data_IF_897031936421
#
_entry.id   IF_897031936421
#
_cell.length_a   1.000
_cell.length_b   1.000
_cell.length_c   1.000
_cell.angle_alpha   90.00
_cell.angle_beta   90.00
_cell.angle_gamma   90.00
#
_symmetry.space_group_name_H-M   'P 1'
#
loop_
_entity.id
_entity.type
_entity.pdbx_description
1 polymer ?
#
# COMPACT_ATOMS: atom_id res chain seq x y z
N UNK A 1 13.39 -15.38 2.88
CA UNK A 1 13.33 -14.75 1.90
C UNK A 1 12.28 -13.55 2.02
N UNK A 2 10.99 -13.62 2.95
CA UNK A 2 10.45 -12.60 3.03
C UNK A 2 11.41 -11.67 3.70
N UNK A 3 12.02 -12.05 5.14
CA UNK A 3 12.54 -10.73 5.73
C UNK A 3 14.23 -9.55 4.68
N UNK A 4 14.01 -10.51 3.92
CA UNK A 4 14.84 -9.26 2.14
C UNK A 4 14.29 -8.86 1.42
N UNK A 5 12.46 -8.99 1.69
CA UNK A 5 11.86 -7.74 1.30
C UNK A 5 11.87 -6.31 1.97
N UNK A 6 12.38 -6.68 3.12
CA UNK A 6 12.29 -5.42 4.45
C UNK A 6 14.03 -4.61 4.42
N UNK A 7 14.83 -5.26 3.38
CA UNK A 7 16.18 -5.06 3.52
C UNK A 7 16.43 -3.76 3.05
N UNK A 8 17.15 -2.78 3.72
CA UNK A 8 17.44 -1.48 2.91
C UNK A 8 18.25 -1.43 2.09
N UNK A 9 19.25 -3.33 1.49
CA UNK A 9 19.49 -3.00 -0.14
C UNK A 9 18.63 -3.16 -1.04
N UNK A 10 18.54 -2.66 -1.76
CA UNK A 10 17.53 -2.37 -2.92
C UNK A 10 18.01 -3.81 -3.75
N UNK A 11 19.26 -4.64 -4.10
CA UNK A 11 19.46 -5.82 -4.68
C UNK A 11 18.90 -7.14 -3.56
N UNK A 12 18.90 -7.16 -2.55
CA UNK A 12 17.79 -8.18 -1.58
C UNK A 12 16.41 -7.64 -1.86
N UNK A 13 16.05 -6.79 -2.11
CA UNK A 13 15.00 -6.38 -2.08
C UNK A 13 14.03 -7.62 -3.86
N UNK A 14 15.05 -6.88 -4.76
CA UNK A 14 14.92 -7.19 -5.84
C UNK A 14 14.65 -9.07 -5.81
N UNK A 15 15.93 -9.61 -5.50
CA UNK A 15 15.92 -11.17 -5.30
C UNK A 15 14.65 -11.98 -4.42
N UNK A 16 13.96 -10.90 -3.37
CA UNK A 16 12.41 -11.49 -2.61
C UNK A 16 11.60 -11.09 -3.80
N UNK A 17 12.06 -9.93 -4.40
CA UNK A 17 10.45 -9.82 -5.51
C UNK A 17 10.44 -11.14 -6.90
N UNK A 18 11.58 -11.39 -6.88
CA UNK A 18 11.57 -12.86 -8.04
C UNK A 18 11.30 -13.91 -7.82
N UNK A 19 11.66 -13.95 -6.21
CA UNK A 19 11.35 -15.29 -5.74
C UNK A 19 9.33 -15.19 -5.07
N UNK A 20 8.78 -13.65 -4.45
CA UNK A 20 7.58 -14.09 -4.20
C UNK A 20 6.24 -14.22 -5.50
N UNK A 21 7.50 -13.33 -6.90
CA UNK A 21 6.21 -13.87 -7.73
C UNK A 21 5.60 -15.08 -8.51
N UNK A 22 6.58 -15.99 -7.66
CA UNK A 22 6.78 -17.70 -7.87
C UNK A 22 6.19 -18.34 -6.97
N UNK A 23 6.31 -17.51 -5.76
CA UNK A 23 5.80 -18.36 -4.26
C UNK A 23 5.13 -17.20 -3.34
N UNK A 24 3.50 -16.84 -3.81
CA UNK A 24 2.73 -16.16 -3.10
C UNK A 24 2.73 -16.26 -1.48
N UNK A 25 2.83 -15.65 -0.64
CA UNK A 25 2.58 -15.33 0.81
C UNK A 25 0.87 -15.84 1.00
N UNK A 26 1.06 -16.98 1.21
CA UNK A 26 -0.45 -18.00 1.96
C UNK A 26 -0.73 -17.54 3.54
N UNK A 27 0.27 -17.27 4.29
CA UNK A 27 0.09 -17.13 5.43
C UNK A 27 -0.40 -15.42 5.98
N UNK A 28 -1.12 -15.24 6.43
CA UNK A 28 -1.77 -14.06 7.02
C UNK A 28 -0.81 -13.32 8.02
N UNK A 29 -0.10 -14.32 8.96
CA UNK A 29 0.73 -13.45 9.94
C UNK A 29 2.06 -13.37 8.97
N UNK A 30 2.64 -13.73 8.07
CA UNK A 30 3.47 -13.50 7.56
C UNK A 30 2.90 -12.16 6.40
N UNK A 31 2.39 -11.82 6.20
CA UNK A 31 1.52 -10.95 5.28
C UNK A 31 1.63 -9.46 5.82
N UNK A 32 1.21 -9.86 7.62
CA UNK A 32 1.35 -8.48 8.21
C UNK A 32 2.63 -8.10 8.79
N UNK A 33 3.38 -9.51 9.17
CA UNK A 33 4.60 -9.20 9.34
C UNK A 33 5.91 -8.20 8.27
N UNK A 34 5.59 -8.93 7.23
CA UNK A 34 5.68 -8.19 5.67
C UNK A 34 5.31 -6.63 5.52
N UNK A 35 4.08 -6.34 5.89
CA UNK A 35 3.60 -5.33 5.67
C UNK A 35 4.15 -4.12 6.53
N UNK A 36 3.79 -4.22 7.68
CA UNK A 36 4.59 -4.37 9.03
C UNK A 36 6.33 -3.37 8.79
N UNK A 37 7.18 -4.43 8.41
CA UNK A 37 8.40 -4.05 8.39
C UNK A 37 8.41 -3.46 6.82
N UNK A 38 7.35 -3.29 5.57
CA UNK A 38 7.63 -2.28 4.72
C UNK A 38 6.99 -0.60 5.46
N UNK A 39 6.25 -0.69 5.75
CA UNK A 39 5.76 0.62 6.15
C UNK A 39 7.10 0.80 7.28
N UNK A 40 8.03 0.25 7.43
CA UNK A 40 9.38 1.08 8.46
C UNK A 40 10.51 0.65 7.92
N UNK A 41 10.65 0.64 6.64
CA UNK A 41 11.79 1.05 5.65
C UNK A 41 11.99 2.52 5.75
N UNK A 42 13.24 3.26 5.46
CA UNK A 42 13.77 4.31 5.33
C UNK A 42 14.12 4.60 4.08
N UNK A 43 14.15 3.47 2.87
CA UNK A 43 14.42 4.06 1.54
C UNK A 43 13.32 4.07 0.86
N UNK A 44 13.23 5.17 0.59
CA UNK A 44 12.20 5.46 -0.56
C UNK A 44 11.98 4.53 -1.85
N UNK A 45 12.97 4.33 -2.67
CA UNK A 45 12.80 3.32 -3.49
C UNK A 45 12.65 1.43 -3.40
N UNK A 46 13.66 1.23 -2.42
CA UNK A 46 13.32 -0.20 -1.71
C UNK A 46 12.04 0.27 -1.20
N UNK A 47 11.52 0.90 -0.97
CA UNK A 47 10.17 0.90 -0.19
C UNK A 47 8.78 0.73 -1.20
N UNK A 48 9.18 1.37 -2.29
CA UNK A 48 8.49 2.03 -3.47
C UNK A 48 8.71 0.48 -4.36
N UNK A 49 9.48 -0.31 -4.24
CA UNK A 49 9.53 -1.92 -5.11
C UNK A 49 8.73 -2.80 -4.38
N UNK A 50 8.68 -2.65 -2.32
CA UNK A 50 8.71 -3.81 -1.62
C UNK A 50 6.92 -3.68 -1.81
N UNK A 51 6.61 -2.59 -1.49
CA UNK A 51 5.21 -2.06 -1.93
C UNK A 51 4.39 -2.75 -2.81
N UNK A 52 5.24 -2.78 -4.28
CA UNK A 52 4.43 -3.00 -5.22
C UNK A 52 4.71 -4.62 -5.39
N UNK A 53 5.69 -5.30 -5.15
CA UNK A 53 5.78 -6.41 -4.76
C UNK A 53 4.33 -7.06 -4.04
N UNK A 54 4.10 -6.40 -2.51
CA UNK A 54 3.02 -6.70 -2.26
C UNK A 54 1.84 -6.12 -2.97
N UNK A 55 1.39 -5.57 -3.71
CA UNK A 55 0.06 -5.25 -4.53
C UNK A 55 -0.15 -6.48 -5.96
N UNK A 56 1.08 -7.21 -5.61
CA UNK A 56 0.91 -8.64 -6.74
C UNK A 56 0.33 -9.84 -5.50
N UNK A 57 -0.18 -9.92 -4.66
CA UNK A 57 -0.49 -10.74 -3.62
C UNK A 57 -1.97 -10.31 -3.44
N UNK A 58 -2.47 -9.62 -4.07
CA UNK A 58 -3.90 -9.47 -3.65
C UNK A 58 -4.28 -9.46 -1.95
N UNK A 59 -3.89 -8.21 -1.41
CA UNK A 59 -4.34 -8.09 -0.10
C UNK A 59 -5.96 -7.95 -0.17
N UNK A 60 -6.56 -8.48 1.43
CA UNK A 60 -8.07 -8.59 1.64
C UNK A 60 -7.73 -8.76 3.40
N UNK A 61 -6.46 -9.00 3.93
CA UNK A 61 -6.43 -8.85 5.56
C UNK A 61 -6.78 -7.41 5.76
N UNK A 62 -7.36 -7.11 6.53
CA UNK A 62 -7.80 -5.76 7.46
C UNK A 62 -7.13 -5.33 7.66
N UNK A 63 -5.98 -5.98 8.57
CA UNK A 63 -4.82 -5.05 9.59
C UNK A 63 -3.49 -4.78 8.89
N UNK A 64 -3.42 -5.40 7.75
CA UNK A 64 -2.41 -5.21 6.83
C UNK A 64 -2.82 -3.96 6.01
N UNK A 65 -4.26 -3.84 5.25
CA UNK A 65 -4.86 -2.66 4.95
C UNK A 65 -5.16 -1.11 5.85
N UNK A 66 -4.87 -1.48 6.75
CA UNK A 66 -4.94 -0.31 8.16
C UNK A 66 -3.74 -0.06 7.92
N UNK A 67 -2.84 -0.53 8.32
CA UNK A 67 -1.19 -0.12 8.55
C UNK A 67 -0.85 0.35 6.96
N UNK A 68 -1.38 -0.37 5.79
CA UNK A 68 -0.78 1.12 4.90
C UNK A 68 -1.45 2.23 4.51
N UNK A 69 -2.55 2.09 5.15
CA UNK A 69 -3.44 3.13 5.13
C UNK A 69 -2.68 4.44 6.25
N UNK A 70 -2.08 3.88 7.44
CA UNK A 70 -1.49 4.23 8.72
C UNK A 70 -0.16 5.31 8.01
N UNK A 71 0.74 4.43 6.79
CA UNK A 71 1.30 4.57 6.39
C UNK A 71 1.54 5.60 5.50
N UNK A 72 0.68 6.31 4.67
CA UNK A 72 0.19 7.61 3.80
C UNK A 72 0.12 8.42 3.85
N UNK A 73 -0.32 8.99 5.08
CA UNK A 73 0.36 10.00 5.74
C UNK A 73 1.57 10.41 6.11
N UNK A 74 2.02 9.78 6.23
CA UNK A 74 4.17 9.93 6.65
C UNK A 74 4.98 8.94 5.92
N UNK A 75 4.32 8.93 4.57
CA UNK A 75 4.94 8.34 3.09
C UNK A 75 5.80 9.91 2.77
N UNK A 76 7.66 9.51 3.43
CA UNK A 76 8.36 10.31 2.48
C UNK A 76 8.28 10.75 1.19
N UNK A 77 7.50 10.02 0.10
CA UNK A 77 8.01 10.36 -1.31
C UNK A 77 6.70 9.97 -2.11
N UNK A 78 6.33 11.04 -2.67
CA UNK A 78 4.95 10.55 -3.60
C UNK A 78 5.21 8.92 -4.57
N UNK A 79 6.51 8.51 -4.50
CA UNK A 79 6.04 7.47 -5.23
C UNK A 79 5.54 6.51 -3.96
N UNK A 80 5.71 6.03 -2.98
CA UNK A 80 5.13 5.75 -1.90
C UNK A 80 3.98 5.51 -1.52
N UNK A 81 3.17 7.00 -2.11
CA UNK A 81 1.67 7.27 -1.67
C UNK A 81 1.26 6.51 -2.70
N UNK A 82 2.22 6.47 -3.99
CA UNK A 82 1.34 6.12 -5.00
C UNK A 82 1.27 4.38 -5.21
N UNK A 83 2.08 4.02 -4.79
CA UNK A 83 2.12 2.39 -4.50
C UNK A 83 1.46 1.78 -3.53
N UNK A 84 1.43 2.66 -2.55
CA UNK A 84 0.36 2.71 -1.53
C UNK A 84 -1.66 2.62 -2.20
N UNK A 85 -1.17 3.57 -2.90
CA UNK A 85 -2.56 3.87 -3.60
C UNK A 85 -3.24 2.58 -4.27
N UNK A 86 -1.99 1.96 -5.15
CA UNK A 86 -1.84 1.26 -6.45
C UNK A 86 -2.51 -0.32 -5.77
N UNK A 87 -2.07 -0.80 -4.14
CA UNK A 87 -2.65 -1.29 -3.11
C UNK A 87 -3.46 -1.65 -2.72
N UNK A 88 -3.90 -0.36 -2.43
CA UNK A 88 -5.58 -0.40 -1.70
C UNK A 88 -6.57 -0.74 -2.94
N UNK A 89 -6.41 0.34 -4.54
CA UNK A 89 -7.71 -0.30 -5.45
C UNK A 89 -7.28 -1.48 -6.01
N UNK A 90 -6.79 -2.30 -5.51
CA UNK A 90 -6.40 -4.24 -6.09
C UNK A 90 -6.83 -4.98 -4.60
N UNK A 91 -7.10 -4.65 -3.19
CA UNK A 91 -7.52 -4.84 -2.29
C UNK A 91 -9.25 -4.55 -1.87
N UNK A 92 -9.78 -5.10 -1.44
CA UNK A 92 -11.07 -5.04 -0.58
C UNK A 92 -11.33 -4.04 0.32
N UNK A 93 -11.02 -2.61 -0.33
CA UNK A 93 -11.05 -1.54 0.44
C UNK A 93 -12.21 -0.60 0.74
N UNK A 94 -13.51 -1.63 0.75
CA UNK A 94 -14.33 -1.34 1.07
C UNK A 94 -15.04 -1.36 2.93
N UNK A 95 -13.56 -2.24 3.42
CA UNK A 95 -13.40 -2.74 4.57
C UNK A 95 -13.18 -1.30 5.35
N UNK A 96 -11.73 -0.51 4.62
CA UNK A 96 -11.72 0.76 5.24
C UNK A 96 -12.36 1.74 4.38
N UNK A 97 -13.30 1.74 3.96
CA UNK A 97 -13.44 2.50 3.45
C UNK A 97 -14.35 3.99 4.11
N UNK A 98 -13.78 5.07 4.60
CA UNK A 98 -14.07 5.56 5.56
C UNK A 98 -14.13 7.34 5.00
N UNK A 99 -14.91 8.08 5.85
CA UNK A 99 -14.88 9.53 5.60
C UNK A 99 -13.82 10.21 5.68
N UNK A 100 -13.71 9.79 6.96
CA UNK A 100 -11.89 10.16 7.66
C UNK A 100 -10.67 9.88 6.85
N UNK A 101 -10.78 8.63 6.35
CA UNK A 101 -9.80 8.35 5.04
C UNK A 101 -9.88 9.18 3.96
N UNK A 102 -10.70 9.35 3.22
CA UNK A 102 -10.72 10.18 2.02
C UNK A 102 -10.51 11.79 2.24
N UNK A 103 -10.35 12.03 3.35
CA UNK A 103 -10.14 13.02 4.26
C UNK A 103 -8.63 13.63 4.33
N UNK A 104 -8.30 12.18 5.20
CA UNK A 104 -6.42 12.08 5.47
C UNK A 104 -5.92 11.83 3.92
N UNK A 105 -6.21 10.95 2.85
CA UNK A 105 -5.44 10.75 2.03
C UNK A 105 -6.01 12.71 0.77
N UNK A 106 -6.65 13.43 0.88
CA UNK A 106 -6.74 14.50 0.54
C UNK A 106 -5.87 15.33 1.18
N UNK A 107 -5.81 15.63 2.14
CA UNK A 107 -4.48 16.30 3.44
C UNK A 107 -3.29 15.91 3.03
N UNK A 108 -2.97 14.77 2.62
CA UNK A 108 -1.41 14.04 3.32
C UNK A 108 -0.94 14.32 1.56
N UNK A 109 -2.16 14.37 0.54
CA UNK A 109 -1.01 14.02 -0.58
C UNK A 109 0.16 14.88 -0.96
N UNK A 110 1.35 14.08 -1.66
CA UNK A 110 2.51 14.65 -1.84
C UNK A 110 2.09 14.86 -3.41
N UNK A 111 2.86 16.09 -4.10
CA UNK A 111 3.01 16.16 -5.74
C UNK A 111 1.87 17.22 -6.59
N UNK A 112 2.14 17.89 -7.62
CA UNK A 112 1.08 18.88 -7.50
C UNK A 112 -0.07 18.34 -8.26
N UNK A 113 -1.94 19.04 -7.75
CA UNK A 113 -2.78 18.68 -8.23
C UNK A 113 -2.91 18.42 -9.62
N UNK A 114 -3.72 17.45 -10.64
CA UNK A 114 -4.02 17.92 -11.60
C UNK A 114 -3.29 17.36 -12.71
N UNK A 115 -2.16 16.14 -12.51
CA UNK A 115 -2.33 14.93 -13.23
C UNK A 115 -2.99 13.83 -13.02
N UNK A 116 -4.37 13.13 -13.31
CA UNK A 116 -4.81 12.16 -12.73
C UNK A 116 -4.10 10.98 -12.21
N UNK A 117 -3.72 10.50 -10.97
CA UNK A 117 -2.96 9.70 -10.41
C UNK A 117 -3.65 8.35 -9.58
N UNK A 118 -2.89 7.38 -9.37
CA UNK A 118 -3.54 6.61 -8.59
C UNK A 118 -3.89 7.04 -7.41
N UNK A 119 -3.86 8.41 -6.75
CA UNK A 119 -4.00 8.05 -5.66
C UNK A 119 -5.66 8.88 -5.52
N UNK A 120 -6.03 9.81 -7.18
CA UNK A 120 -7.11 10.17 -7.30
C UNK A 120 -7.98 9.16 -7.62
N UNK A 121 -7.70 7.99 -8.36
CA UNK A 121 -8.50 7.63 -8.38
C UNK A 121 -8.57 6.51 -7.06
N UNK A 122 -8.26 6.32 -6.23
CA UNK A 122 -8.75 5.73 -5.06
C UNK A 122 -9.55 6.76 -4.20
N UNK A 123 -9.07 8.24 -4.22
CA UNK A 123 -9.90 9.05 -3.58
C UNK A 123 -11.52 8.99 -3.92
N UNK A 124 -11.57 9.07 -5.08
CA UNK A 124 -13.38 8.58 -5.91
C UNK A 124 -13.85 7.74 -5.43
N UNK A 125 -12.72 6.03 -5.69
CA UNK A 125 -13.52 5.08 -5.52
C UNK A 125 -13.82 4.69 -3.97
N UNK A 126 -12.90 5.82 -3.04
CA UNK A 126 -13.44 5.90 -1.81
C UNK A 126 -14.68 6.60 -1.37
N UNK A 127 -14.68 7.69 -2.04
CA UNK A 127 -16.11 8.57 -1.64
C UNK A 127 -17.15 8.07 -2.20
N UNK A 128 -17.41 7.30 -3.04
CA UNK A 128 -18.20 6.38 -3.71
C UNK A 128 -18.92 5.66 -2.65
N UNK A 129 -18.00 4.75 -1.75
CA UNK A 129 -18.78 3.77 -1.43
C UNK A 129 -18.73 4.22 -0.10
N UNK A 130 -18.08 5.22 0.26
CA UNK A 130 -18.70 6.14 1.49
C UNK A 130 -20.08 6.47 1.31
N UNK A 131 -20.14 6.96 0.19
CA UNK A 131 -21.81 7.86 -0.26
C UNK A 131 -22.73 6.77 -0.45
N UNK A 132 -22.40 5.70 -0.84
CA UNK A 132 -23.12 4.06 -0.97
C UNK A 132 -22.91 3.16 0.05
N UNK A 133 -23.29 3.66 1.49
CA UNK A 133 -23.23 2.64 2.11
C UNK A 133 -24.08 1.59 2.43
N UNK A 134 -23.97 -0.13 2.06
CA UNK A 134 -24.40 -1.14 1.88
C UNK A 134 -26.15 -1.02 2.27
N UNK A 135 -26.84 -0.91 1.55
CA UNK A 135 -28.18 -1.77 1.66
C UNK A 135 -28.35 -2.38 2.31
#
# INVERSE_FOLDING_TARGET
MLLALTSRSDEEVQIAQVYLRHQPIADVNELRVVTSGIARMNGSNAQVRALETLAGQHLSDPESLEELTRLFPVAESAGVQTAIAGILIRSDFKTIATPELVQTLRQYRLGPPGREDLIDVLIRRLASAVASPRL
#
